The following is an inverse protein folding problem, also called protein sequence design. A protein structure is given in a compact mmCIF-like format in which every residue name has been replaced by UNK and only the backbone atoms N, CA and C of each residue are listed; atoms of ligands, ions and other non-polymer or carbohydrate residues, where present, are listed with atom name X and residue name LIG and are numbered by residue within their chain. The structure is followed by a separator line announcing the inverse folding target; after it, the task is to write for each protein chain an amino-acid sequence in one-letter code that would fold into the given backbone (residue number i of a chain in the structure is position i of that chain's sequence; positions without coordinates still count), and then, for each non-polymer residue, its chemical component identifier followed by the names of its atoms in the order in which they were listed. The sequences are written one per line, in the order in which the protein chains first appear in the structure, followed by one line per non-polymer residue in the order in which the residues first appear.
data_IF_286769304257
#
_entry.id   IF_286769304257
#
_cell.length_a   1.000
_cell.length_b   1.000
_cell.length_c   1.000
_cell.angle_alpha   90.00
_cell.angle_beta   90.00
_cell.angle_gamma   90.00
#
_symmetry.space_group_name_H-M   'P 1'
#
loop_
_entity.id
_entity.type
_entity.pdbx_description
1 polymer ?
#
# COMPACT_ATOMS: atom_id res chain seq x y z
N UNK A 1 10.93 -5.37 16.00
CA UNK A 1 11.06 -4.39 14.78
C UNK A 1 11.31 -3.21 15.68
N UNK A 2 10.90 -2.92 17.05
CA UNK A 2 11.43 -1.67 17.42
C UNK A 2 12.96 -1.19 16.42
N UNK A 3 13.83 -1.69 17.44
CA UNK A 3 15.42 -1.46 17.21
C UNK A 3 15.90 -1.22 15.62
N UNK A 4 14.87 -1.88 14.79
CA UNK A 4 14.89 -1.84 13.20
C UNK A 4 14.76 -0.78 13.09
N UNK A 5 13.56 0.09 13.24
CA UNK A 5 12.96 1.36 13.00
C UNK A 5 14.40 2.58 13.89
N UNK A 6 14.19 2.28 15.40
CA UNK A 6 15.32 2.94 16.16
C UNK A 6 16.87 3.15 15.77
N UNK A 7 17.16 2.31 15.49
CA UNK A 7 18.79 2.49 15.36
C UNK A 7 18.99 1.92 14.03
N UNK A 8 18.48 0.79 13.29
CA UNK A 8 18.80 0.41 11.48
C UNK A 8 18.43 0.74 10.30
N UNK A 9 17.37 2.42 10.74
CA UNK A 9 16.93 3.52 9.88
C UNK A 9 15.68 2.39 9.22
N UNK A 10 15.26 1.09 9.32
CA UNK A 10 13.91 1.26 8.63
C UNK A 10 13.11 2.28 8.74
N UNK A 11 12.14 1.77 7.54
CA UNK A 11 10.67 3.18 7.69
C UNK A 11 9.74 2.86 7.26
N UNK A 12 9.53 0.70 7.57
CA UNK A 12 8.13 0.81 7.35
C UNK A 12 8.26 -0.68 7.76
N UNK A 13 7.14 -1.44 8.05
CA UNK A 13 6.85 -2.80 8.29
C UNK A 13 5.86 -3.56 7.43
N UNK A 14 6.50 -4.33 6.78
CA UNK A 14 5.82 -5.42 5.26
C UNK A 14 5.33 -6.58 6.34
N UNK A 15 4.17 -7.36 5.87
CA UNK A 15 3.22 -8.25 5.93
C UNK A 15 2.64 -8.98 5.01
N UNK A 16 3.17 -10.98 5.23
CA UNK A 16 2.93 -11.74 3.84
C UNK A 16 1.16 -12.38 4.69
N UNK A 17 -0.08 -12.10 4.65
CA UNK A 17 -1.00 -12.97 5.16
C UNK A 17 -0.94 -14.59 4.66
N UNK A 18 -1.55 -14.34 3.48
CA UNK A 18 -1.17 -15.61 2.98
C UNK A 18 -0.54 -16.36 3.28
N UNK A 19 1.30 -16.48 2.51
CA UNK A 19 2.32 -17.16 3.43
C UNK A 19 2.19 -17.21 3.99
N UNK A 20 1.84 -16.52 5.39
CA UNK A 20 2.00 -16.51 6.92
C UNK A 20 0.90 -17.21 7.41
N UNK A 21 0.01 -17.29 6.90
CA UNK A 21 -1.21 -18.53 7.42
C UNK A 21 -1.92 -17.40 8.47
N UNK A 22 -2.55 -15.95 8.35
CA UNK A 22 -3.24 -15.29 9.29
C UNK A 22 -4.08 -14.36 8.28
N UNK A 23 -5.10 -13.77 8.85
CA UNK A 23 -5.85 -12.95 8.41
C UNK A 23 -5.29 -11.55 8.45
N UNK A 24 -5.41 -10.68 7.59
CA UNK A 24 -4.68 -8.90 7.39
C UNK A 24 -5.52 -8.80 9.04
N UNK A 25 -6.66 -8.65 9.46
CA UNK A 25 -7.16 -8.03 10.49
C UNK A 25 -7.50 -8.89 11.80
N UNK A 26 -6.71 -9.91 11.91
CA UNK A 26 -6.33 -10.82 13.14
C UNK A 26 -6.05 -9.61 14.01
N UNK A 27 -7.06 -9.54 15.40
CA UNK A 27 -6.48 -8.85 16.25
C UNK A 27 -5.74 -9.23 16.95
N UNK A 28 -5.30 -10.88 17.39
CA UNK A 28 -4.26 -11.27 18.16
C UNK A 28 -2.98 -10.93 17.57
N UNK A 29 -3.02 -11.08 15.98
CA UNK A 29 -1.67 -10.97 15.74
C UNK A 29 -0.99 -9.66 15.30
N UNK A 30 -2.17 -9.07 14.63
CA UNK A 30 -1.81 -7.64 13.52
C UNK A 30 -1.82 -6.36 14.43
N UNK A 31 -3.05 -6.47 15.05
CA UNK A 31 -3.71 -5.18 15.97
C UNK A 31 -2.17 -5.01 17.35
N UNK A 32 -1.24 -5.89 17.63
CA UNK A 32 0.03 -5.12 18.01
C UNK A 32 0.89 -4.63 17.25
N UNK A 33 1.34 -5.32 16.41
CA UNK A 33 2.04 -4.52 15.10
C UNK A 33 1.66 -3.23 14.97
N UNK A 34 0.34 -3.20 14.61
CA UNK A 34 -0.64 -1.87 13.97
C UNK A 34 -0.06 -0.70 15.46
N UNK A 35 -0.62 -1.20 16.61
CA UNK A 35 0.04 -0.06 17.51
C UNK A 35 1.29 0.33 18.14
N UNK A 36 2.23 -0.81 17.34
CA UNK A 36 3.58 -0.20 17.53
C UNK A 36 3.88 0.24 16.24
N UNK A 37 2.90 0.35 15.25
CA UNK A 37 3.85 0.85 13.78
C UNK A 37 2.90 2.72 14.15
N UNK A 38 1.77 2.67 14.89
CA UNK A 38 1.32 4.02 15.21
C UNK A 38 2.48 4.69 16.04
N UNK A 39 2.88 3.84 17.31
CA UNK A 39 3.48 4.52 18.18
C UNK A 39 5.34 4.76 17.67
N UNK A 40 5.92 4.39 16.52
CA UNK A 40 6.67 3.98 15.60
C UNK A 40 6.89 5.46 14.58
N UNK A 41 5.65 5.71 14.00
CA UNK A 41 5.11 6.37 12.86
C UNK A 41 5.23 5.63 11.81
N UNK A 42 5.39 4.66 11.29
CA UNK A 42 5.76 3.96 9.94
C UNK A 42 4.76 3.35 9.65
N UNK A 43 4.75 3.09 8.53
CA UNK A 43 3.32 2.32 7.72
C UNK A 43 3.77 0.90 7.59
N UNK A 44 2.45 0.67 7.74
CA UNK A 44 2.19 -1.41 7.46
C UNK A 44 1.85 -0.95 5.83
N UNK A 45 2.36 -2.03 5.12
CA UNK A 45 2.36 -2.80 3.73
C UNK A 45 1.98 -3.90 3.84
N UNK A 46 0.69 -4.46 3.68
CA UNK A 46 0.67 -5.90 3.37
C UNK A 46 0.21 -6.06 2.05
N UNK A 47 1.02 -7.70 1.84
CA UNK A 47 0.45 -8.43 0.64
C UNK A 47 -0.94 -8.41 0.48
N UNK A 48 -1.58 -8.24 -0.69
CA UNK A 48 -3.14 -8.77 -0.83
C UNK A 48 -3.16 -8.73 -2.07
N UNK A 49 -4.53 -9.42 -2.53
CA UNK A 49 -4.65 -9.71 -3.59
C UNK A 49 -4.15 -11.47 -3.99
N UNK A 50 -4.79 -11.98 -5.08
CA UNK A 50 -4.82 -13.42 -5.06
C UNK A 50 -5.71 -13.82 -4.13
N UNK A 51 -7.08 -14.42 -4.76
CA UNK A 51 -7.47 -15.50 -4.18
C UNK A 51 -6.61 -17.14 -3.20
N UNK A 52 -6.79 -16.73 -2.06
CA UNK A 52 -6.22 -17.81 -1.32
C UNK A 52 -7.43 -18.61 -0.96
N UNK A 53 -7.69 -20.22 -0.37
CA UNK A 53 -8.88 -20.85 -0.12
C UNK A 53 -9.37 -20.25 1.66
N UNK A 54 -8.58 -19.37 1.87
CA UNK A 54 -9.06 -18.37 3.21
C UNK A 54 -9.70 -17.26 3.44
N UNK A 55 -9.09 -16.67 2.00
CA UNK A 55 -9.24 -14.99 2.49
C UNK A 55 -8.49 -13.88 2.78
N UNK A 56 -7.13 -14.92 3.21
CA UNK A 56 -6.75 -13.95 4.31
C UNK A 56 -5.68 -12.90 3.73
N UNK A 57 -5.50 -12.27 2.71
CA UNK A 57 -5.17 -11.22 1.90
C UNK A 57 -6.11 -10.56 1.05
N UNK A 58 -7.11 -10.86 1.40
CA UNK A 58 -8.66 -9.97 0.78
C UNK A 58 -8.07 -8.63 1.53
N UNK A 59 -8.10 -7.32 0.48
CA UNK A 59 -7.80 -6.04 0.42
C UNK A 59 -9.34 -5.30 1.79
N UNK A 60 -10.30 -5.87 1.62
CA UNK A 60 -11.14 -5.39 2.29
C UNK A 60 -10.89 -5.49 3.44
N UNK A 61 -10.46 -6.34 4.14
CA UNK A 61 -9.43 -6.77 5.47
C UNK A 61 -9.05 -5.81 6.06
N UNK A 62 -8.30 -4.78 5.12
CA UNK A 62 -7.72 -3.60 5.75
C UNK A 62 -8.67 -2.57 6.35
N UNK A 63 -9.77 -2.65 6.17
CA UNK A 63 -10.74 -1.72 6.64
C UNK A 63 -10.84 -1.71 8.06
N UNK A 64 -10.86 -2.84 8.87
CA UNK A 64 -10.91 -2.66 10.03
C UNK A 64 -9.61 -2.28 11.08
N UNK A 65 -8.48 -2.45 10.28
CA UNK A 65 -7.41 -1.64 10.31
C UNK A 65 -6.95 -0.14 10.75
N UNK A 66 -7.81 0.14 9.79
CA UNK A 66 -8.05 1.28 8.77
C UNK A 66 -9.08 1.92 10.37
N UNK A 67 -10.33 1.40 10.43
CA UNK A 67 -10.85 2.50 11.61
C UNK A 67 -10.09 2.20 12.84
N UNK A 68 -9.72 1.26 13.34
CA UNK A 68 -8.82 1.04 14.33
C UNK A 68 -7.80 1.72 14.84
N UNK A 69 -7.07 2.21 13.92
CA UNK A 69 -5.89 2.70 13.85
C UNK A 69 -5.78 4.21 12.89
N UNK A 70 -6.37 4.91 13.12
CA UNK A 70 -6.62 6.08 11.71
C UNK A 70 -5.22 6.48 11.70
N UNK A 71 -4.78 6.61 12.54
CA UNK A 71 -3.34 7.53 12.49
C UNK A 71 -1.94 6.60 11.68
N UNK A 72 -2.71 5.43 11.31
CA UNK A 72 -1.63 4.26 11.03
C UNK A 72 -1.69 4.64 9.37
N UNK A 73 -0.37 4.65 8.87
CA UNK A 73 -0.90 4.53 7.36
C UNK A 73 -0.54 2.77 6.69
N UNK A 74 -1.60 2.99 6.05
CA UNK A 74 -1.92 1.35 5.38
C UNK A 74 -1.44 1.27 4.34
N UNK A 75 -0.81 0.49 3.77
CA UNK A 75 -0.41 0.31 2.06
C UNK A 75 -0.98 -1.20 1.43
N UNK A 76 -2.00 -0.88 1.01
CA UNK A 76 -2.84 -2.05 -0.19
C UNK A 76 -1.49 -2.61 -0.77
N UNK A 77 -0.94 -3.80 -1.03
CA UNK A 77 0.48 -4.06 -1.73
C UNK A 77 -0.38 -4.73 -3.13
N UNK A 78 -0.04 -4.30 -4.41
CA UNK A 78 -0.33 -4.51 -5.35
C UNK A 78 -2.14 -4.03 -5.46
N UNK A 79 -2.40 -3.30 -4.36
CA UNK A 79 -3.64 -3.03 -5.06
C UNK A 79 -4.79 -3.93 -4.81
N UNK A 80 -4.45 -5.17 -4.30
CA UNK A 80 -5.66 -6.31 -4.44
C UNK A 80 -5.25 -7.38 -6.00
N UNK A 81 -4.52 -7.27 -6.64
CA UNK A 81 -4.25 -7.68 -8.02
C UNK A 81 -5.80 -7.71 -8.51
N UNK A 82 -6.28 -8.60 -9.08
CA UNK A 82 -7.77 -9.01 -9.66
C UNK A 82 -8.80 -8.20 -8.74
N UNK A 83 -8.17 -8.07 -7.10
CA UNK A 83 -9.21 -7.39 -6.15
C UNK A 83 -9.60 -6.17 -6.51
N UNK A 84 -8.63 -5.19 -6.88
CA UNK A 84 -8.64 -4.15 -7.51
C UNK A 84 -9.46 -2.97 -6.87
N UNK A 85 -10.83 -3.38 -7.62
CA UNK A 85 -12.04 -2.58 -7.36
C UNK A 85 -12.56 -2.72 -5.53
N UNK A 86 -12.01 -3.70 -4.91
CA UNK A 86 -12.31 -3.58 -3.69
C UNK A 86 -11.62 -3.06 -2.57
N UNK A 87 -9.88 -2.80 -3.33
CA UNK A 87 -8.77 -2.05 -2.90
C UNK A 87 -9.53 -0.62 -2.80
N UNK A 88 -9.90 -0.06 -4.15
CA UNK A 88 -10.27 1.22 -4.45
C UNK A 88 -11.44 1.80 -3.28
N UNK A 89 -12.83 0.51 -3.43
CA UNK A 89 -13.44 0.76 -2.59
C UNK A 89 -13.71 0.85 -1.30
N UNK A 90 -12.55 0.15 -0.64
CA UNK A 90 -11.85 0.23 1.35
C UNK A 90 -10.97 1.45 1.20
N UNK A 91 -10.54 2.05 0.13
CA UNK A 91 -9.95 3.10 0.06
C UNK A 91 -10.18 4.01 -0.16
N UNK A 92 -11.60 4.23 -0.64
CA UNK A 92 -12.68 4.90 -0.66
C UNK A 92 -13.64 5.74 1.01
N UNK A 93 -12.94 4.32 1.76
CA UNK A 93 -13.83 4.76 3.17
C UNK A 93 -13.07 5.17 4.16
N UNK A 94 -11.50 4.98 4.19
CA UNK A 94 -10.90 5.46 4.87
C UNK A 94 -9.31 5.94 4.30
N UNK A 95 -8.82 7.07 4.82
CA UNK A 95 -8.24 8.18 4.37
C UNK A 95 -6.52 8.07 4.46
N UNK A 96 -6.38 7.07 5.20
CA UNK A 96 -5.04 6.13 5.57
C UNK A 96 -4.67 5.11 4.99
N UNK A 97 -5.69 4.68 4.04
CA UNK A 97 -5.33 3.72 3.16
C UNK A 97 -4.45 4.25 2.02
N UNK A 98 -3.45 3.49 1.29
CA UNK A 98 -2.60 4.04 0.10
C UNK A 98 -3.00 2.68 -0.82
N UNK A 99 -2.78 2.60 -1.99
CA UNK A 99 -2.71 1.89 -2.99
C UNK A 99 -1.38 1.74 -3.91
N UNK A 100 -1.15 0.59 -4.41
CA UNK A 100 0.24 0.38 -4.69
C UNK A 100 0.09 0.21 -6.00
N UNK A 101 0.81 0.48 -6.93
CA UNK A 101 0.54 0.04 -8.66
C UNK A 101 1.35 -0.98 -9.00
N UNK A 102 1.99 -1.86 -8.53
CA UNK A 102 2.47 -3.45 -9.09
C UNK A 102 1.37 -3.80 -9.76
N UNK A 103 2.00 -4.96 -11.19
CA UNK A 103 1.05 -5.34 -12.07
C UNK A 103 -0.55 -4.58 -12.16
N UNK A 104 -0.57 -3.63 -12.16
CA UNK A 104 -1.79 -2.23 -12.66
C UNK A 104 -1.50 -1.71 -13.94
N UNK A 105 -2.56 -2.14 -15.22
CA UNK A 105 -2.74 -1.74 -16.00
C UNK A 105 -2.55 0.21 -15.59
N UNK A 106 -2.46 0.92 -17.05
CA UNK A 106 -2.58 2.56 -17.02
C UNK A 106 -4.13 2.77 -16.76
N UNK A 107 -4.77 1.79 -17.16
CA UNK A 107 -6.55 2.37 -17.30
C UNK A 107 -6.91 1.75 -15.13
N UNK A 108 -6.20 0.99 -15.06
CA UNK A 108 -6.72 0.59 -13.57
C UNK A 108 -6.01 1.69 -12.71
N UNK A 109 -5.06 1.71 -12.51
CA UNK A 109 -3.81 3.24 -12.24
C UNK A 109 -4.85 4.67 -12.05
N UNK A 110 -5.60 4.62 -13.61
CA UNK A 110 -6.05 5.94 -13.41
C UNK A 110 -7.19 6.01 -12.71
N UNK A 111 -7.97 4.83 -12.85
CA UNK A 111 -9.15 4.28 -11.99
C UNK A 111 -9.14 4.74 -10.12
N UNK A 112 -7.77 3.94 -9.95
CA UNK A 112 -7.61 4.51 -8.65
C UNK A 112 -7.43 5.62 -7.92
N UNK A 113 -6.90 6.73 -9.08
CA UNK A 113 -6.61 8.35 -9.20
C UNK A 113 -7.94 8.77 -8.98
N UNK A 114 -8.85 8.44 -10.03
CA UNK A 114 -9.94 9.03 -10.15
C UNK A 114 -11.30 8.67 -9.22
N UNK A 115 -10.86 8.09 -7.84
CA UNK A 115 -11.66 7.32 -6.54
C UNK A 115 -10.76 7.94 -5.23
N UNK A 116 -10.12 7.99 -5.40
CA UNK A 116 -9.39 8.38 -4.32
C UNK A 116 -8.13 9.62 -4.47
N UNK A 117 -7.78 10.08 -5.47
CA UNK A 117 -6.75 11.24 -5.08
C UNK A 117 -5.16 10.39 -5.49
N UNK A 118 -4.47 10.78 -6.41
CA UNK A 118 -3.07 10.73 -6.96
C UNK A 118 -2.38 10.82 -5.85
N UNK A 119 -2.24 11.27 -4.39
CA UNK A 119 -1.99 11.43 -3.13
C UNK A 119 -1.73 10.16 -2.53
N UNK A 120 -2.83 9.25 -2.51
CA UNK A 120 -3.09 7.99 -2.11
C UNK A 120 -2.90 6.79 -2.98
N UNK A 121 -1.89 7.28 -4.37
CA UNK A 121 -1.47 6.08 -5.02
C UNK A 121 0.11 6.09 -5.05
N UNK A 122 0.47 5.07 -4.72
CA UNK A 122 2.16 4.90 -4.81
C UNK A 122 2.30 3.84 -5.65
N UNK A 123 4.17 4.16 -6.61
CA UNK A 123 4.48 3.08 -7.42
C UNK A 123 4.98 1.99 -7.18
N UNK A 124 5.04 0.65 -7.16
CA UNK A 124 5.83 -0.46 -6.86
C UNK A 124 5.87 -1.29 -8.04
N UNK A 125 6.54 -2.01 -8.38
CA UNK A 125 6.88 -3.10 -9.32
C UNK A 125 6.73 -4.31 -8.86
N UNK A 126 7.07 -4.86 -7.79
CA UNK A 126 7.00 -6.14 -7.07
C UNK A 126 8.20 -6.74 -7.65
N UNK A 127 9.70 -6.30 -7.66
CA UNK A 127 10.83 -7.12 -8.23
C UNK A 127 11.49 -7.99 -6.75
N UNK A 128 11.88 -9.19 -7.54
CA UNK A 128 11.95 -9.93 -8.77
C UNK A 128 10.35 -10.44 -9.26
N UNK A 129 10.11 -10.14 -8.97
CA UNK A 129 8.29 -10.99 -10.17
C UNK A 129 7.38 -10.32 -11.00
N UNK A 130 7.36 -8.87 -10.74
CA UNK A 130 7.46 -7.96 -11.77
C UNK A 130 8.47 -6.98 -12.17
N UNK A 131 8.46 -6.05 -13.19
CA UNK A 131 9.75 -5.78 -14.13
C UNK A 131 9.42 -4.08 -13.90
N UNK A 132 10.21 -3.58 -13.16
CA UNK A 132 9.99 -1.99 -12.84
C UNK A 132 9.74 -1.34 -14.08
N UNK A 133 10.74 -1.34 -15.42
CA UNK A 133 10.15 -1.06 -16.30
C UNK A 133 8.79 -0.70 -17.09
N UNK A 134 8.04 -1.76 -16.80
CA UNK A 134 6.51 -2.00 -17.29
C UNK A 134 5.73 -1.15 -16.47
N UNK A 135 6.01 -1.42 -15.09
CA UNK A 135 5.33 -0.76 -13.62
C UNK A 135 5.49 0.72 -13.91
N UNK A 136 6.61 1.23 -13.92
CA UNK A 136 6.62 2.80 -14.38
C UNK A 136 6.40 2.96 -15.91
N UNK A 137 6.29 2.13 -16.67
CA UNK A 137 5.76 2.46 -18.44
C UNK A 137 4.07 2.49 -18.15
N UNK A 138 3.49 1.93 -16.84
CA UNK A 138 2.51 2.20 -16.54
C UNK A 138 1.52 2.95 -16.23
N UNK A 139 2.50 3.88 -15.45
CA UNK A 139 2.46 4.66 -14.63
C UNK A 139 2.52 6.03 -15.61
N UNK A 140 3.34 5.97 -16.36
CA UNK A 140 3.57 6.90 -17.18
C UNK A 140 2.65 7.44 -18.14
N UNK A 141 1.53 5.96 -19.44
CA UNK A 141 0.88 5.82 -19.78
C UNK A 141 -0.44 6.50 -19.41
N UNK A 142 -0.56 6.27 -18.08
CA UNK A 142 -1.59 6.70 -17.62
C UNK A 142 -2.22 8.37 -18.02
N UNK A 143 -3.31 8.18 -18.28
CA UNK A 143 -4.03 9.69 -18.69
C UNK A 143 -4.45 10.68 -17.45
N UNK A 144 -3.26 10.74 -16.76
CA UNK A 144 -3.42 11.85 -15.83
C UNK A 144 -2.42 13.53 -15.85
N UNK A 145 -2.54 14.12 -14.84
CA UNK A 145 -1.58 15.00 -15.13
C UNK A 145 -0.27 14.87 -15.05
N UNK A 146 1.21 15.65 -15.25
CA UNK A 146 2.29 15.37 -15.07
C UNK A 146 2.29 15.47 -13.43
N UNK A 147 2.28 15.99 -13.36
CA UNK A 147 2.44 16.39 -11.25
C UNK A 147 1.33 15.11 -10.68
N UNK A 148 0.44 14.59 -11.36
CA UNK A 148 -0.19 13.19 -10.41
C UNK A 148 1.01 11.98 -10.87
N UNK A 149 1.28 12.25 -11.77
CA UNK A 149 2.85 10.45 -12.53
C UNK A 149 3.52 11.04 -11.49
N UNK A 150 3.97 12.08 -10.98
CA UNK A 150 5.58 12.88 -10.01
C UNK A 150 4.76 12.17 -8.84
N UNK A 151 4.04 12.46 -8.02
CA UNK A 151 3.17 12.17 -6.75
C UNK A 151 3.31 10.14 -6.65
N UNK A 152 3.01 9.77 -7.82
CA UNK A 152 2.77 8.44 -8.16
C UNK A 152 4.16 7.70 -8.10
N UNK A 153 5.23 8.23 -8.75
CA UNK A 153 6.65 7.41 -9.21
C UNK A 153 7.63 7.84 -8.34
N UNK A 154 7.32 8.46 -7.04
CA UNK A 154 8.07 8.88 -5.60
C UNK A 154 7.97 9.95 -4.52
N UNK A 155 7.01 10.87 -5.04
CA UNK A 155 6.84 12.01 -4.08
C UNK A 155 5.71 11.63 -3.14
N UNK A 156 4.69 10.44 -3.24
CA UNK A 156 3.89 10.30 -2.17
C UNK A 156 4.85 9.25 -1.24
N UNK A 157 5.19 8.09 -1.80
CA UNK A 157 6.31 7.54 -0.71
C UNK A 157 7.51 7.91 -0.16
N UNK A 158 8.41 8.93 -0.82
CA UNK A 158 8.82 10.38 0.06
C UNK A 158 9.01 10.68 0.95
N UNK A 159 7.31 11.07 0.88
CA UNK A 159 6.12 11.60 2.12
C UNK A 159 5.96 10.92 2.83
N UNK A 160 5.67 9.65 2.76
CA UNK A 160 5.01 8.66 4.00
C UNK A 160 6.53 8.32 4.64
N UNK A 161 7.63 7.67 3.90
CA UNK A 161 8.54 7.28 4.53
C UNK A 161 9.75 8.41 5.66
N UNK A 162 9.29 10.11 5.11
CA UNK A 162 9.81 10.83 5.75
C UNK A 162 11.31 11.22 5.08
N UNK A 163 11.72 10.95 4.00
CA UNK A 163 12.65 11.20 2.94
C UNK A 163 12.73 12.67 2.77
N UNK A 164 13.90 13.33 3.11
CA UNK A 164 13.56 14.58 2.47
C UNK A 164 14.94 14.26 0.69
N UNK A 165 14.51 15.32 -0.05
CA UNK A 165 14.82 14.92 -1.34
C UNK A 165 16.01 16.15 -1.13
N UNK A 166 17.12 15.55 -2.29
CA UNK A 166 18.01 16.66 -2.55
C UNK A 166 18.06 17.14 -3.98
N UNK A 167 16.60 16.94 -4.53
CA UNK A 167 16.31 16.97 -5.67
C UNK A 167 15.23 17.83 -6.12
#
# INVERSE_FOLDING_TARGET
MEDGVKHKGFKGIKLHPRNEAFPINSEKLVFPIAELASKLKVPLLFHTGDPDTYGFAQPTLVGDLADTFPEVTIIVGHMGKRLYEDAILVARWFDNIILETSFHTPREIRRAVERVGADRVVYGSDMPFGIPEISIMSVRLCKISEKEKELILGLNMARILGIKGSW
#
